data_IF_627222563841
#
_entry.id   IF_627222563841
#
_cell.length_a   1.000
_cell.length_b   1.000
_cell.length_c   1.000
_cell.angle_alpha   90.00
_cell.angle_beta   90.00
_cell.angle_gamma   90.00
#
_symmetry.space_group_name_H-M   'P 1'
#
loop_
_entity.id
_entity.type
_entity.pdbx_description
1 polymer ?
#
# COMPACT_ATOMS: atom_id res chain seq x y z
N UNK A 1 -0.55 -4.37 7.92
CA UNK A 1 -1.66 -3.80 7.32
C UNK A 1 -1.76 -2.61 7.14
N UNK A 2 -2.15 -1.94 6.30
CA UNK A 2 -2.37 -0.45 6.48
C UNK A 2 -3.78 -0.27 7.21
N UNK A 3 -4.34 -0.12 7.98
CA UNK A 3 -5.01 -0.16 8.72
C UNK A 3 -6.47 0.92 7.68
N UNK A 4 -6.96 0.36 7.23
CA UNK A 4 -8.31 1.00 6.27
C UNK A 4 -9.44 0.98 7.83
N UNK A 5 -9.49 2.23 7.57
CA UNK A 5 -10.70 2.34 8.60
C UNK A 5 -11.96 1.35 7.73
N UNK A 6 -12.84 1.03 8.11
CA UNK A 6 -13.90 0.27 7.81
C UNK A 6 -15.31 1.25 6.99
N UNK A 7 -14.82 2.17 6.33
CA UNK A 7 -15.72 3.05 5.57
C UNK A 7 -17.01 2.42 5.03
N UNK A 8 -16.24 1.90 3.74
CA UNK A 8 -17.05 1.20 2.91
C UNK A 8 -17.81 -0.59 2.83
N UNK A 9 -18.38 -0.66 2.28
CA UNK A 9 -18.85 -2.21 2.10
C UNK A 9 -18.03 -2.76 1.48
N UNK A 10 -18.14 -4.21 2.10
CA UNK A 10 -17.27 -5.29 1.47
C UNK A 10 -17.94 -5.85 0.23
N UNK A 11 -19.47 -6.01 -0.22
CA UNK A 11 -19.60 -6.85 -1.12
C UNK A 11 -20.81 -5.82 -2.33
N UNK A 12 -21.88 -4.94 -1.38
CA UNK A 12 -22.61 -4.20 -2.16
C UNK A 12 -22.86 -3.06 -1.77
N UNK A 13 -22.29 -1.81 -2.40
CA UNK A 13 -22.67 -0.41 -2.24
C UNK A 13 -24.15 0.38 -2.17
N UNK A 14 -24.59 1.18 -1.62
CA UNK A 14 -25.99 2.09 -1.37
C UNK A 14 -25.23 3.20 -1.48
N UNK A 15 -26.43 4.21 -1.94
CA UNK A 15 -26.25 5.71 -1.70
C UNK A 15 -26.18 6.04 -0.68
N UNK A 16 -26.35 5.86 0.51
CA UNK A 16 -26.37 6.14 2.17
C UNK A 16 -24.65 5.61 2.06
N UNK A 17 -24.24 4.60 1.59
CA UNK A 17 -22.93 4.64 1.87
C UNK A 17 -21.35 5.49 1.01
N UNK A 18 -22.52 5.56 -0.13
CA UNK A 18 -21.50 7.03 -0.97
C UNK A 18 -21.48 8.21 -0.21
N UNK A 19 -22.43 8.59 0.05
CA UNK A 19 -22.76 9.92 1.01
C UNK A 19 -21.98 10.30 2.39
N UNK A 20 -21.66 8.75 3.45
CA UNK A 20 -21.07 8.98 4.33
C UNK A 20 -19.73 8.66 3.97
N UNK A 21 -19.22 7.82 3.01
CA UNK A 21 -18.10 8.17 2.56
C UNK A 21 -17.45 9.70 2.08
N UNK A 22 -18.24 10.39 1.64
CA UNK A 22 -18.26 11.94 1.01
C UNK A 22 -18.00 12.61 2.39
N UNK A 23 -18.63 12.29 3.31
CA UNK A 23 -19.02 13.04 3.61
C UNK A 23 -17.98 12.76 5.60
N UNK A 24 -16.88 11.78 5.37
CA UNK A 24 -15.52 11.33 5.92
C UNK A 24 -14.75 11.71 5.41
N UNK A 25 -14.76 11.75 4.10
CA UNK A 25 -13.39 12.79 3.55
C UNK A 25 -12.39 13.96 4.66
N UNK A 26 -11.03 14.04 4.45
CA UNK A 26 -11.04 15.02 4.65
C UNK A 26 -11.16 16.29 4.57
N UNK A 27 -11.01 17.41 5.48
CA UNK A 27 -11.42 18.66 4.94
C UNK A 27 -10.96 19.09 3.45
N UNK A 28 -11.67 19.84 2.47
CA UNK A 28 -11.04 19.92 1.22
C UNK A 28 -9.84 21.33 1.16
N UNK A 29 -8.82 21.01 0.84
CA UNK A 29 -7.81 22.22 0.60
C UNK A 29 -7.93 23.27 -0.48
N UNK A 30 -9.12 22.68 -1.52
CA UNK A 30 -9.76 23.68 -2.75
C UNK A 30 -11.28 23.39 -2.35
N UNK A 31 -12.05 24.05 -2.43
CA UNK A 31 -13.73 23.85 -2.56
C UNK A 31 -13.97 22.83 -4.22
N UNK A 32 -13.23 23.96 -5.24
CA UNK A 32 -13.88 23.51 -6.37
C UNK A 32 -13.55 22.39 -6.48
N UNK A 33 -12.06 21.61 -6.19
CA UNK A 33 -11.47 20.46 -6.67
C UNK A 33 -12.52 19.14 -5.59
N UNK A 34 -13.19 19.68 -4.56
CA UNK A 34 -13.82 18.82 -3.84
C UNK A 34 -14.96 18.50 -4.71
N UNK A 35 -15.76 19.86 -5.00
CA UNK A 35 -16.72 19.51 -5.96
C UNK A 35 -16.73 18.89 -7.17
N UNK A 36 -15.47 18.81 -7.88
CA UNK A 36 -15.25 17.88 -8.72
C UNK A 36 -14.82 16.34 -8.35
N UNK A 37 -14.57 16.23 -7.05
CA UNK A 37 -14.23 14.86 -6.72
C UNK A 37 -15.75 14.09 -6.35
N UNK A 38 -16.91 15.15 -5.79
CA UNK A 38 -18.21 14.63 -5.63
C UNK A 38 -18.71 13.87 -6.61
N UNK A 39 -18.87 14.99 -7.84
CA UNK A 39 -19.03 14.92 -8.86
C UNK A 39 -18.83 13.49 -9.93
N UNK A 40 -17.14 13.24 -9.72
CA UNK A 40 -17.08 12.30 -10.55
C UNK A 40 -17.60 11.25 -9.49
N UNK A 41 -17.35 11.09 -8.30
CA UNK A 41 -18.20 9.71 -8.00
C UNK A 41 -19.57 9.54 -8.30
N UNK A 42 -20.25 10.39 -8.53
CA UNK A 42 -21.82 10.12 -8.59
C UNK A 42 -22.06 9.87 -10.50
N UNK A 43 -20.67 10.65 -11.34
CA UNK A 43 -20.84 10.03 -12.65
C UNK A 43 -20.60 8.81 -12.49
N UNK A 44 -19.74 7.96 -11.61
CA UNK A 44 -18.88 6.64 -11.96
C UNK A 44 -20.19 5.89 -11.55
N UNK A 45 -20.94 6.23 -10.32
CA UNK A 45 -21.52 5.47 -10.02
C UNK A 45 -23.34 4.94 -10.78
N UNK A 46 -23.37 6.38 -11.68
CA UNK A 46 -24.14 6.34 -12.62
C UNK A 46 -23.69 5.55 -13.96
N UNK A 47 -22.96 5.24 -14.27
CA UNK A 47 -22.00 4.17 -15.39
C UNK A 47 -21.73 2.99 -15.29
N UNK A 48 -21.41 2.79 -14.11
CA UNK A 48 -20.70 1.29 -13.45
C UNK A 48 -22.46 0.73 -12.50
N UNK A 49 -23.06 1.32 -12.84
CA UNK A 49 -24.77 0.29 -11.89
C UNK A 49 -24.58 -0.99 -11.83
N UNK A 50 -24.73 -1.59 -12.19
CA UNK A 50 -24.41 -3.53 -12.28
C UNK A 50 -22.89 -4.03 -12.85
N UNK A 51 -22.29 -2.90 -12.94
CA UNK A 51 -20.58 -3.82 -13.69
C UNK A 51 -19.90 -4.32 -12.51
N UNK A 52 -19.33 -5.49 -12.68
CA UNK A 52 -18.41 -6.38 -11.77
C UNK A 52 -17.12 -6.49 -12.12
N UNK A 53 -15.90 -6.08 -11.47
CA UNK A 53 -14.45 -6.41 -11.61
C UNK A 53 -14.26 -8.19 -11.42
N UNK A 54 -12.96 -8.76 -12.23
CA UNK A 54 -12.89 -9.58 -12.25
C UNK A 54 -12.92 -10.97 -10.88
N UNK A 55 -12.54 -10.00 -9.87
CA UNK A 55 -12.64 -10.63 -8.31
C UNK A 55 -14.52 -11.05 -7.92
N UNK A 56 -15.38 -10.77 -8.87
CA UNK A 56 -16.78 -10.36 -8.52
C UNK A 56 -17.11 -9.42 -7.20
N UNK A 57 -16.62 -8.41 -7.67
CA UNK A 57 -16.81 -7.02 -6.54
C UNK A 57 -17.56 -6.18 -7.53
N UNK A 58 -18.44 -4.90 -7.34
CA UNK A 58 -19.11 -4.42 -7.67
C UNK A 58 -18.06 -2.99 -8.15
N UNK A 59 -17.95 -2.75 -9.19
CA UNK A 59 -16.68 -1.86 -10.35
C UNK A 59 -16.78 -0.89 -9.79
N UNK A 60 -17.98 0.17 -9.25
CA UNK A 60 -17.73 1.17 -8.45
C UNK A 60 -17.67 1.32 -6.96
N UNK A 61 -17.55 0.10 -6.26
CA UNK A 61 -17.24 0.03 -5.01
C UNK A 61 -15.64 0.09 -4.75
N UNK A 62 -15.29 -0.92 -5.99
CA UNK A 62 -13.74 -1.08 -6.37
C UNK A 62 -13.11 0.14 -6.56
N UNK A 63 -13.80 0.77 -7.28
CA UNK A 63 -13.00 2.34 -7.62
C UNK A 63 -12.93 2.93 -6.58
N UNK A 64 -13.86 3.02 -5.49
CA UNK A 64 -14.18 3.63 -4.10
C UNK A 64 -13.29 2.98 -3.36
N UNK A 65 -12.98 1.82 -3.15
CA UNK A 65 -11.89 1.16 -2.18
C UNK A 65 -10.60 1.77 -2.70
N UNK A 66 -10.28 1.73 -3.72
CA UNK A 66 -8.93 2.29 -4.57
C UNK A 66 -8.80 3.60 -3.87
N UNK A 67 -9.81 4.91 -4.33
CA UNK A 67 -9.78 6.14 -3.45
C UNK A 67 -9.69 6.05 -2.40
N UNK A 68 -10.40 5.23 -1.22
CA UNK A 68 -10.65 5.46 0.27
C UNK A 68 -8.95 4.93 0.59
N UNK A 69 -7.93 4.34 0.14
CA UNK A 69 -6.93 3.87 0.13
C UNK A 69 -5.90 4.90 0.21
N UNK A 70 -5.95 5.88 -0.89
CA UNK A 70 -5.45 6.91 -1.27
C UNK A 70 -5.70 8.07 -0.75
N UNK A 71 -7.14 8.24 0.37
CA UNK A 71 -7.51 9.10 1.45
C UNK A 71 -6.42 8.49 2.16
N UNK A 72 -5.93 7.34 3.16
CA UNK A 72 -5.23 6.98 4.05
C UNK A 72 -4.08 7.48 3.70
N UNK A 73 -3.94 8.50 2.02
CA UNK A 73 -2.29 8.58 1.97
C UNK A 73 -1.92 10.04 2.07
N UNK A 74 -3.45 10.50 2.71
CA UNK A 74 -3.47 12.11 2.35
C UNK A 74 -3.24 12.61 0.81
N UNK A 75 -4.06 12.30 -0.08
CA UNK A 75 -3.66 12.45 -1.80
C UNK A 75 -4.92 13.62 -1.82
N UNK A 76 -4.43 14.40 -2.51
CA UNK A 76 -5.15 15.38 -2.66
C UNK A 76 -6.40 15.43 -3.87
N UNK A 77 -6.84 15.88 -3.95
CA UNK A 77 -8.98 15.60 -4.64
C UNK A 77 -8.78 15.09 -6.27
N UNK A 78 -7.67 15.92 -6.57
CA UNK A 78 -7.67 15.65 -7.60
C UNK A 78 -7.14 14.25 -8.40
N UNK A 79 -6.44 13.71 -7.51
CA UNK A 79 -5.53 12.30 -7.36
C UNK A 79 -6.56 11.26 -7.21
N UNK A 80 -7.45 11.60 -5.81
CA UNK A 80 -9.19 11.05 -6.18
C UNK A 80 -10.23 10.97 -7.29
N UNK A 81 -9.82 11.93 -7.57
CA UNK A 81 -10.73 12.37 -9.31
C UNK A 81 -10.61 11.46 -9.95
N UNK A 82 -8.89 11.62 -10.80
CA UNK A 82 -8.80 11.00 -11.66
C UNK A 82 -8.33 9.31 -11.31
N UNK A 83 -8.58 8.70 -9.74
CA UNK A 83 -8.39 7.24 -9.57
C UNK A 83 -9.97 6.90 -9.92
N UNK A 84 -10.89 7.69 -9.57
CA UNK A 84 -12.55 7.11 -9.89
C UNK A 84 -12.96 7.30 -10.95
N UNK A 85 -12.49 8.26 -12.02
CA UNK A 85 -13.01 8.04 -13.27
C UNK A 85 -11.93 7.51 -14.77
N UNK A 86 -10.69 7.17 -14.18
CA UNK A 86 -9.69 6.89 -15.10
C UNK A 86 -10.42 5.20 -15.92
N UNK A 87 -10.99 4.21 -15.14
CA UNK A 87 -11.87 3.16 -15.22
C UNK A 87 -13.22 3.51 -15.89
N UNK A 88 -14.35 4.35 -15.78
CA UNK A 88 -15.15 4.66 -16.30
C UNK A 88 -14.99 5.22 -17.92
N UNK A 89 -13.63 6.22 -17.83
CA UNK A 89 -13.01 6.53 -18.97
C UNK A 89 -12.24 5.54 -20.18
N UNK A 90 -11.65 3.83 -19.42
CA UNK A 90 -10.87 3.15 -20.23
C UNK A 90 -12.36 2.55 -20.55
N UNK A 91 -13.00 2.57 -20.34
CA UNK A 91 -14.15 1.47 -20.57
C UNK A 91 -15.09 2.10 -22.04
N UNK A 92 -14.98 3.91 -22.15
CA UNK A 92 -15.40 4.50 -23.53
C UNK A 92 -16.90 4.75 -22.39
N UNK A 93 -17.22 5.00 -21.10
CA UNK A 93 -18.50 5.51 -20.70
C UNK A 93 -18.31 6.87 -20.52
N UNK A 94 -16.97 7.71 -20.68
CA UNK A 94 -16.94 9.62 -20.99
C UNK A 94 -15.94 9.51 -21.97
N UNK A 95 -16.50 10.47 -22.88
CA UNK A 95 -15.59 11.12 -23.84
C UNK A 95 -14.97 11.88 -23.65
N UNK A 96 -13.29 12.49 -24.37
CA UNK A 96 -12.61 13.30 -24.11
C UNK A 96 -13.05 15.09 -23.97
N UNK A 97 -13.79 14.98 -24.67
CA UNK A 97 -14.56 16.61 -24.12
C UNK A 97 -15.58 16.26 -23.01
N UNK A 98 -15.73 15.73 -22.64
CA UNK A 98 -16.66 15.20 -21.37
C UNK A 98 -15.97 15.42 -19.99
N UNK A 99 -14.45 15.10 -19.95
CA UNK A 99 -13.22 15.10 -19.02
C UNK A 99 -12.73 16.98 -18.90
N UNK A 100 -12.82 17.40 -20.07
CA UNK A 100 -11.74 18.56 -20.30
C UNK A 100 -12.92 19.76 -19.85
N UNK A 101 -14.28 19.42 -20.04
CA UNK A 101 -15.20 20.60 -19.54
C UNK A 101 -15.83 19.98 -18.54
N UNK A 102 -15.65 19.26 -17.27
CA UNK A 102 -16.02 18.88 -16.38
C UNK A 102 -14.51 18.99 -15.44
N UNK A 103 -13.69 18.95 -15.43
CA UNK A 103 -12.53 18.71 -14.61
C UNK A 103 -11.44 19.63 -15.34
N UNK A 104 -10.50 19.31 -14.22
CA UNK A 104 -8.71 19.93 -14.23
C UNK A 104 -8.21 19.34 -14.97
N UNK A 105 -7.05 20.52 -15.80
CA UNK A 105 -6.17 19.57 -16.66
C UNK A 105 -5.47 18.67 -15.83
N UNK A 106 -5.36 18.79 -14.82
CA UNK A 106 -4.30 17.55 -13.97
C UNK A 106 -5.12 16.46 -13.87
N UNK A 107 -6.67 16.55 -13.35
CA UNK A 107 -7.56 15.17 -13.31
C UNK A 107 -7.09 14.83 -15.21
N UNK A 108 -7.30 15.25 -16.44
CA UNK A 108 -7.65 14.87 -17.90
C UNK A 108 -6.38 14.22 -18.09
N UNK A 109 -5.24 15.23 -17.67
CA UNK A 109 -3.71 14.37 -17.80
C UNK A 109 -3.34 13.31 -17.15
N UNK A 110 -3.80 12.92 -15.82
CA UNK A 110 -3.61 11.93 -15.32
C UNK A 110 -4.84 10.35 -14.97
N UNK A 111 -5.56 10.98 -15.63
CA UNK A 111 -6.63 9.76 -16.02
C UNK A 111 -5.87 8.87 -17.97
N UNK A 112 -5.93 9.88 -18.44
CA UNK A 112 -4.76 9.55 -19.81
C UNK A 112 -3.70 8.78 -19.12
N UNK A 113 -2.89 9.39 -18.62
CA UNK A 113 -1.89 8.31 -18.04
C UNK A 113 -2.65 6.81 -17.24
N UNK A 114 -2.98 6.79 -16.30
CA UNK A 114 -4.25 5.54 -16.25
C UNK A 114 -4.23 4.91 -17.05
N UNK A 115 -5.19 5.09 -17.93
CA UNK A 115 -5.37 4.54 -19.16
C UNK A 115 -4.59 4.03 -20.18
N UNK A 116 -3.40 5.07 -20.32
CA UNK A 116 -2.36 4.50 -21.10
C UNK A 116 -1.55 3.62 -20.55
N UNK A 117 -1.63 3.69 -19.27
CA UNK A 117 -0.81 2.36 -18.36
C UNK A 117 -1.85 0.95 -18.62
N UNK A 118 -2.88 1.20 -18.22
CA UNK A 118 -3.37 0.02 -18.18
C UNK A 118 -3.74 -0.74 -19.43
N UNK A 119 -3.68 0.07 -20.55
CA UNK A 119 -3.68 -0.43 -22.35
C UNK A 119 -2.11 -1.72 -22.38
N UNK A 120 -1.85 -0.60 -21.77
CA UNK A 120 -0.04 -1.20 -21.28
C UNK A 120 0.22 -2.26 -21.10
N UNK A 121 -0.51 -2.49 -19.67
CA UNK A 121 -0.22 -4.08 -18.76
C UNK A 121 -1.48 -4.90 -19.05
N UNK A 122 -2.20 -5.07 -20.13
CA UNK A 122 -3.38 -5.89 -20.06
C UNK A 122 -2.76 -7.51 -19.49
N UNK A 123 -1.33 -7.84 -20.06
CA UNK A 123 -0.96 -8.85 -19.82
C UNK A 123 -0.25 -9.23 -18.27
N UNK A 124 -0.63 -7.83 -17.57
CA UNK A 124 0.19 -7.84 -15.87
C UNK A 124 -1.45 -8.06 -15.32
N UNK A 125 -2.22 -8.01 -15.56
CA UNK A 125 -3.90 -8.93 -15.34
C UNK A 125 -4.65 -9.73 -16.15
N UNK A 126 -4.06 -9.97 -17.45
CA UNK A 126 -4.16 -11.13 -18.07
C UNK A 126 -2.92 -12.18 -18.29
N UNK A 127 -2.80 -13.19 -17.43
CA UNK A 127 -2.25 -14.33 -17.72
C UNK A 127 -2.20 -14.73 -19.45
N UNK A 128 -0.46 -14.13 -19.57
CA UNK A 128 -0.16 -14.75 -20.87
C UNK A 128 1.35 -15.67 -20.74
N UNK A 129 1.63 -16.62 -21.12
CA UNK A 129 2.13 -17.78 -20.81
C UNK A 129 3.71 -17.79 -21.43
N UNK A 130 4.18 -16.42 -21.70
CA UNK A 130 5.58 -16.15 -22.15
C UNK A 130 5.85 -14.91 -21.64
N UNK A 131 6.78 -15.88 -20.23
CA UNK A 131 7.33 -15.36 -19.10
C UNK A 131 9.01 -15.09 -19.16
N UNK A 132 10.31 -14.79 -19.76
CA UNK A 132 11.39 -14.38 -19.29
C UNK A 132 11.62 -13.01 -18.36
N UNK A 133 13.37 -13.56 -17.75
CA UNK A 133 13.26 -12.45 -16.69
C UNK A 133 12.94 -10.80 -16.76
N UNK A 134 13.35 -10.87 -18.38
CA UNK A 134 13.52 -9.49 -19.16
C UNK A 134 11.82 -8.79 -19.30
N UNK A 135 11.14 -9.58 -18.89
CA UNK A 135 9.86 -8.58 -18.99
C UNK A 135 9.41 -8.00 -17.70
N UNK A 136 9.65 -8.23 -16.66
CA UNK A 136 9.32 -7.93 -15.26
C UNK A 136 10.28 -6.58 -15.54
N UNK A 137 11.16 -6.19 -15.86
CA UNK A 137 12.12 -5.13 -15.89
C UNK A 137 11.83 -4.24 -16.99
N UNK A 138 11.46 -4.71 -17.97
CA UNK A 138 11.19 -3.91 -19.03
C UNK A 138 10.14 -3.30 -18.83
N UNK A 139 8.42 -3.87 -18.19
CA UNK A 139 7.31 -3.66 -17.21
C UNK A 139 8.07 -2.34 -16.24
N UNK A 140 8.44 -2.67 -15.53
CA UNK A 140 8.97 -1.70 -14.54
C UNK A 140 9.72 -0.48 -14.98
N UNK A 141 10.64 -0.49 -15.67
CA UNK A 141 10.95 0.46 -16.67
C UNK A 141 10.00 1.12 -17.21
N UNK A 142 9.11 0.61 -18.00
CA UNK A 142 8.24 1.25 -18.74
C UNK A 142 7.10 2.09 -17.91
N UNK A 143 6.76 1.51 -16.32
CA UNK A 143 5.90 2.20 -15.39
C UNK A 143 6.65 3.26 -15.09
N UNK A 144 8.06 3.44 -15.09
CA UNK A 144 8.59 4.78 -14.42
C UNK A 144 8.54 5.75 -15.84
N UNK A 145 8.77 5.23 -16.98
CA UNK A 145 8.92 5.63 -18.36
C UNK A 145 7.68 6.32 -18.49
N UNK A 146 6.28 6.08 -18.22
CA UNK A 146 5.13 6.55 -18.72
C UNK A 146 4.93 7.43 -17.78
N UNK A 147 4.98 7.63 -16.47
CA UNK A 147 4.65 8.52 -15.58
C UNK A 147 5.45 9.45 -14.93
N UNK A 148 5.53 10.78 -15.01
CA UNK A 148 6.32 12.07 -14.72
C UNK A 148 5.80 11.97 -13.65
N UNK A 149 4.88 11.89 -12.86
CA UNK A 149 3.40 12.22 -12.02
C UNK A 149 3.29 10.79 -10.87
N UNK A 150 4.39 11.32 -9.74
CA UNK A 150 4.29 10.09 -8.89
C UNK A 150 3.22 9.85 -8.13
N UNK A 151 1.95 10.53 -8.50
CA UNK A 151 0.49 10.34 -8.08
C UNK A 151 -0.35 9.47 -8.82
N UNK A 152 0.12 9.46 -10.10
CA UNK A 152 0.18 8.48 -11.32
C UNK A 152 0.33 7.01 -10.34
N UNK A 153 1.27 6.89 -10.22
CA UNK A 153 2.28 5.68 -9.06
C UNK A 153 1.24 5.19 -8.24
N UNK A 154 0.59 6.18 -7.72
CA UNK A 154 0.49 6.34 -6.09
C UNK A 154 -0.81 5.34 -6.40
N UNK A 155 -1.58 5.37 -7.77
CA UNK A 155 -2.89 5.00 -7.90
C UNK A 155 -2.93 3.39 -8.43
N UNK A 156 -2.31 3.52 -9.08
CA UNK A 156 -1.49 1.86 -9.83
C UNK A 156 -1.60 1.38 -8.41
N UNK A 157 -0.39 1.74 -7.40
CA UNK A 157 0.03 1.35 -6.43
C UNK A 157 -1.30 0.70 -5.23
N UNK A 158 -2.14 1.14 -5.00
CA UNK A 158 -3.65 1.65 -4.66
C UNK A 158 -4.14 0.67 -4.95
N UNK A 159 -4.50 0.44 -6.81
CA UNK A 159 -4.82 -0.20 -6.96
C UNK A 159 -4.57 -1.70 -7.11
N UNK A 160 -2.83 -1.92 -6.97
CA UNK A 160 -2.62 -3.55 -7.01
C UNK A 160 -2.59 -3.55 -5.40
N UNK A 161 -2.33 -2.82 -4.35
CA UNK A 161 -3.33 -3.55 -3.25
C UNK A 161 -4.07 -3.76 -2.54
N UNK A 162 -5.20 -2.91 -3.55
CA UNK A 162 -6.41 -3.69 -3.73
C UNK A 162 -7.12 -5.16 -3.93
N UNK A 163 -6.63 -5.17 -5.37
CA UNK A 163 -6.37 -6.33 -6.56
C UNK A 163 -5.94 -7.62 -5.49
N UNK A 164 -4.86 -7.17 -4.50
CA UNK A 164 -3.94 -8.32 -4.14
C UNK A 164 -4.54 -8.85 -2.50
N UNK A 165 -5.45 -8.23 -1.84
CA UNK A 165 -6.52 -8.11 -0.87
C UNK A 165 -7.49 -9.30 -1.42
N UNK A 166 -8.12 -8.99 -2.40
CA UNK A 166 -9.24 -9.80 -2.99
C UNK A 166 -8.51 -11.06 -3.76
N UNK A 167 -7.70 -11.31 -4.18
CA UNK A 167 -7.15 -12.05 -5.27
C UNK A 167 -7.61 -13.74 -4.86
N UNK A 168 -7.53 -13.90 -3.36
CA UNK A 168 -8.30 -15.52 -3.37
C UNK A 168 -9.31 -15.49 -4.01
N UNK A 169 -10.33 -14.90 -4.69
CA UNK A 169 -11.85 -15.22 -5.54
C UNK A 169 -10.64 -15.77 -6.90
N UNK A 170 -9.95 -15.80 -7.56
CA UNK A 170 -9.17 -15.90 -8.67
C UNK A 170 -8.63 -17.30 -8.45
N UNK A 171 -8.56 -18.08 -9.46
CA UNK A 171 -8.16 -19.56 -10.00
C UNK A 171 -6.55 -18.93 -9.72
N UNK A 172 -5.68 -20.31 -9.01
CA UNK A 172 -4.43 -20.36 -8.00
C UNK A 172 -3.67 -20.07 -9.27
N UNK A 173 -3.31 -20.48 -10.58
CA UNK A 173 -2.63 -19.83 -11.77
C UNK A 173 -2.17 -18.61 -11.29
N UNK A 174 -3.53 -18.02 -11.83
CA UNK A 174 -3.99 -16.40 -11.97
C UNK A 174 -3.03 -15.74 -10.56
N UNK A 175 -3.35 -16.40 -8.90
CA UNK A 175 -3.03 -16.02 -7.92
C UNK A 175 -1.43 -15.54 -8.00
N UNK A 176 -0.86 -16.72 -8.43
CA UNK A 176 0.52 -17.25 -8.26
C UNK A 176 1.34 -15.81 -9.55
N UNK A 177 0.88 -16.15 -10.70
CA UNK A 177 1.21 -15.30 -11.36
C UNK A 177 1.27 -14.02 -10.94
N UNK A 178 0.03 -12.87 -10.20
CA UNK A 178 -0.14 -11.65 -10.06
C UNK A 178 0.94 -11.73 -8.84
N UNK A 179 0.69 -12.68 -7.95
CA UNK A 179 1.97 -12.50 -6.82
C UNK A 179 2.78 -12.29 -7.05
N UNK A 180 3.94 -12.96 -8.01
CA UNK A 180 5.02 -12.91 -8.88
C UNK A 180 5.22 -11.84 -9.41
N UNK A 181 4.22 -11.23 -10.15
CA UNK A 181 4.50 -9.78 -10.85
C UNK A 181 4.26 -8.55 -9.58
N UNK A 182 3.69 -8.86 -8.62
CA UNK A 182 3.97 -8.03 -7.06
C UNK A 182 4.96 -8.04 -6.40
N UNK A 183 5.41 -9.05 -6.44
CA UNK A 183 6.77 -9.22 -6.33
C UNK A 183 7.77 -8.70 -6.27
N UNK A 184 7.73 -8.85 -7.57
CA UNK A 184 8.93 -9.29 -8.76
C UNK A 184 9.11 -6.58 -9.12
N UNK A 185 7.59 -6.22 -9.26
CA UNK A 185 7.71 -5.27 -9.85
C UNK A 185 7.01 -4.09 -9.02
N UNK A 186 5.82 -4.27 -8.27
CA UNK A 186 5.36 -3.51 -7.83
C UNK A 186 5.60 -2.85 -6.44
N UNK A 187 6.26 -3.84 -5.71
CA UNK A 187 6.68 -3.95 -3.96
C UNK A 187 8.23 -3.21 -4.78
N UNK A 188 9.45 -3.52 -5.53
CA UNK A 188 10.14 -2.55 -5.76
C UNK A 188 10.02 -1.41 -6.23
N UNK A 189 8.66 -0.74 -6.77
CA UNK A 189 8.61 0.67 -7.36
C UNK A 189 7.84 1.06 -6.36
N UNK A 190 7.19 0.59 -5.03
CA UNK A 190 6.89 1.17 -4.06
C UNK A 190 8.23 1.43 -2.99
N UNK A 191 8.93 0.92 -2.98
CA UNK A 191 10.23 0.64 -1.97
C UNK A 191 10.84 1.80 -2.67
N UNK A 192 11.06 2.26 -3.86
CA UNK A 192 12.01 3.39 -4.93
C UNK A 192 11.54 4.92 -4.18
N UNK A 193 9.70 4.55 -4.07
CA UNK A 193 9.23 6.05 -3.92
C UNK A 193 8.64 6.15 -2.59
N UNK A 194 9.96 5.24 -1.46
CA UNK A 194 9.64 5.19 -0.61
C UNK A 194 8.41 5.00 0.66
N UNK A 195 7.51 4.54 -0.07
CA UNK A 195 6.03 3.94 0.58
C UNK A 195 6.34 2.60 1.50
N UNK A 196 7.15 2.43 2.56
CA UNK A 196 7.12 1.47 2.95
C UNK A 196 6.39 0.86 3.17
N UNK A 197 4.53 1.45 3.83
CA UNK A 197 3.56 0.69 3.87
C UNK A 197 2.66 -0.32 2.49
N UNK A 198 3.00 -0.03 2.00
CA UNK A 198 2.65 -0.29 0.55
C UNK A 198 3.61 -1.84 -0.09
N UNK A 199 4.81 -0.88 -0.05
CA UNK A 199 5.97 -1.74 -0.09
C UNK A 199 5.78 -3.31 0.75
N UNK A 200 5.21 -3.30 1.91
CA UNK A 200 5.69 -4.28 3.12
C UNK A 200 3.94 -4.92 3.29
N UNK A 201 2.99 -4.65 2.50
CA UNK A 201 1.99 -4.89 2.31
C UNK A 201 1.77 -5.90 1.38
N UNK A 202 2.40 -4.94 -0.28
CA UNK A 202 2.67 -6.04 -1.38
C UNK A 202 3.56 -7.46 -1.25
N UNK A 203 4.26 -7.09 -0.22
CA UNK A 203 5.36 -8.28 -0.18
C UNK A 203 4.86 -9.18 0.62
N UNK A 204 4.00 -8.98 1.92
CA UNK A 204 3.19 -9.92 2.80
C UNK A 204 2.08 -11.11 1.45
N UNK A 205 1.45 -10.23 0.92
CA UNK A 205 0.12 -10.53 0.32
C UNK A 205 0.99 -11.45 -0.75
N UNK A 206 2.34 -11.29 -1.42
CA UNK A 206 2.54 -12.14 -2.29
C UNK A 206 2.85 -13.21 -1.64
N UNK A 207 3.55 -13.18 -0.81
CA UNK A 207 4.10 -14.38 0.26
C UNK A 207 3.04 -15.21 0.52
N UNK A 208 2.36 -14.68 0.72
CA UNK A 208 0.70 -15.67 1.22
C UNK A 208 0.24 -16.59 0.57
N UNK A 209 0.38 -15.98 -1.15
CA UNK A 209 0.17 -16.64 -2.29
C UNK A 209 0.90 -17.76 -2.71
N UNK A 210 2.48 -17.31 -2.88
CA UNK A 210 3.52 -17.98 -3.59
C UNK A 210 3.89 -19.19 -2.91
N UNK A 211 4.10 -18.81 -1.02
CA UNK A 211 4.37 -19.45 -0.32
C UNK A 211 3.87 -20.16 0.96
N UNK A 212 2.23 -20.29 0.66
CA UNK A 212 1.30 -19.90 1.57
C UNK A 212 1.71 -21.11 3.06
N UNK A 213 2.40 -21.98 2.41
CA UNK A 213 2.99 -22.95 4.19
C UNK A 213 3.96 -21.55 5.04
N UNK A 214 4.65 -21.27 4.52
CA UNK A 214 6.11 -20.39 5.03
C UNK A 214 5.38 -19.34 5.75
N UNK A 215 3.82 -18.90 4.83
CA UNK A 215 3.49 -17.42 5.46
C UNK A 215 2.42 -18.00 6.80
N UNK A 216 1.62 -19.02 6.72
CA UNK A 216 0.84 -19.74 7.71
C UNK A 216 1.74 -19.78 9.01
N UNK A 217 3.11 -20.83 8.92
CA UNK A 217 3.79 -21.18 9.47
C UNK A 217 3.97 -19.77 10.60
N UNK A 218 4.74 -18.56 10.12
CA UNK A 218 5.26 -17.35 10.37
C UNK A 218 4.18 -16.56 11.39
N UNK A 219 3.24 -16.52 10.09
CA UNK A 219 1.76 -15.58 10.74
C UNK A 219 1.62 -16.38 12.63
N UNK A 220 1.27 -18.04 12.69
CA UNK A 220 1.28 -18.26 13.35
C UNK A 220 2.15 -18.41 14.86
N UNK A 221 3.33 -18.19 14.56
CA UNK A 221 4.47 -18.36 15.59
C UNK A 221 4.38 -16.56 15.84
N UNK A 222 3.87 -15.56 15.24
CA UNK A 222 4.17 -14.57 15.48
C UNK A 222 2.42 -14.10 16.68
N UNK A 223 1.50 -15.01 16.19
CA UNK A 223 0.39 -14.50 17.10
C UNK A 223 0.16 -15.59 18.20
N UNK A 224 0.77 -16.74 18.77
CA UNK A 224 1.54 -17.56 19.38
C UNK A 224 1.55 -16.38 20.48
N UNK A 225 3.37 -15.65 20.22
CA UNK A 225 3.88 -14.78 20.95
C UNK A 225 3.46 -13.58 21.12
N UNK A 226 1.84 -12.88 20.74
CA UNK A 226 1.66 -12.04 20.88
C UNK A 226 2.11 -10.94 21.80
N UNK A 227 0.62 -11.19 22.96
CA UNK A 227 1.08 -10.92 24.07
C UNK A 227 2.49 -10.20 24.89
N UNK A 228 3.28 -11.43 24.85
CA UNK A 228 4.95 -11.48 25.13
C UNK A 228 5.42 -10.36 24.01
N UNK A 229 5.10 -10.32 22.84
CA UNK A 229 5.73 -9.66 22.62
C UNK A 229 5.82 -7.92 22.86
N UNK A 230 4.04 -7.28 22.72
CA UNK A 230 3.67 -6.53 22.60
C UNK A 230 3.95 -5.77 24.54
N UNK A 231 3.75 -6.92 25.79
CA UNK A 231 4.35 -6.20 26.61
C UNK A 231 5.95 -6.22 26.47
N UNK A 232 6.86 -6.75 26.20
CA UNK A 232 8.35 -6.40 25.76
C UNK A 232 8.47 -5.35 25.45
N UNK A 233 7.85 -4.87 24.02
CA UNK A 233 7.55 -3.50 23.48
C UNK A 233 7.26 -2.57 24.00
N UNK A 234 6.30 -2.50 24.84
CA UNK A 234 6.13 -1.89 26.17
C UNK A 234 7.18 -1.15 27.20
N UNK A 235 8.12 -2.46 27.42
CA UNK A 235 8.62 -2.45 28.53
C UNK A 235 10.00 -1.45 27.82
N UNK A 236 10.29 -1.77 26.56
CA UNK A 236 11.17 -1.35 25.99
C UNK A 236 11.14 0.27 25.45
N UNK A 237 9.71 0.72 25.40
CA UNK A 237 9.17 1.97 25.06
C UNK A 237 9.54 2.57 26.32
N UNK A 238 9.15 2.27 27.34
CA UNK A 238 8.71 3.26 28.18
C UNK A 238 10.25 3.18 29.11
N UNK A 239 11.28 2.60 29.24
CA UNK A 239 12.54 2.60 29.04
C UNK A 239 13.21 3.68 28.34
N UNK A 240 13.04 3.76 27.43
CA UNK A 240 13.72 4.60 26.04
C UNK A 240 12.99 6.02 26.38
N UNK A 241 11.72 6.58 26.91
CA UNK A 241 11.25 7.26 26.67
C UNK A 241 11.93 8.15 28.40
N UNK A 242 12.04 7.09 29.03
CA UNK A 242 12.90 7.44 30.91
C UNK A 242 14.32 7.86 30.48
N UNK A 243 15.01 7.70 29.42
CA UNK A 243 16.23 8.31 29.54
C UNK A 243 16.20 9.14 28.57
N UNK A 244 15.67 9.03 27.44
CA UNK A 244 15.60 10.40 26.43
C UNK A 244 14.85 11.15 27.32
N UNK A 245 13.85 11.20 28.27
CA UNK A 245 13.76 12.51 28.82
C UNK A 245 14.64 12.42 29.65
N UNK A 246 15.75 12.11 30.61
CA UNK A 246 16.75 12.36 31.35
C UNK A 246 17.79 13.10 30.70
N UNK A 247 17.71 13.11 29.65
CA UNK A 247 18.99 13.16 28.66
C UNK A 247 18.99 13.92 27.98
N UNK A 248 17.04 14.96 27.93
CA UNK A 248 16.63 16.14 27.16
C UNK A 248 16.84 15.77 26.03
N UNK A 249 16.09 14.60 25.66
CA UNK A 249 16.38 14.45 23.95
C UNK A 249 15.03 14.30 23.80
N UNK A 250 14.36 15.07 23.10
CA UNK A 250 13.09 15.06 22.36
C UNK A 250 12.53 14.24 21.10
N UNK A 251 11.90 13.02 21.40
CA UNK A 251 11.93 12.01 20.81
C UNK A 251 10.06 11.65 20.99
N UNK A 252 10.19 10.85 19.72
CA UNK A 252 8.68 10.10 19.72
C UNK A 252 9.29 8.14 19.62
N UNK A 253 8.67 7.45 20.28
CA UNK A 253 8.95 5.91 20.66
C UNK A 253 8.00 5.53 20.27
N UNK A 254 8.31 4.22 19.19
CA UNK A 254 7.21 3.53 18.92
C UNK A 254 7.00 2.19 18.37
N UNK A 255 6.07 1.11 18.99
CA UNK A 255 6.45 -0.25 18.06
C UNK A 255 6.58 -0.56 16.87
N UNK A 256 7.09 -1.29 16.13
CA UNK A 256 7.35 -1.35 14.69
C UNK A 256 7.06 -3.11 14.48
N UNK A 257 5.61 -2.83 14.05
CA UNK A 257 5.72 -4.72 14.06
C UNK A 257 6.72 -5.25 12.63
N UNK A 258 7.21 -6.61 12.61
CA UNK A 258 8.16 -7.01 11.84
C UNK A 258 6.89 -7.86 11.13
N UNK A 259 7.18 -7.15 9.36
CA UNK A 259 6.95 -7.70 8.30
C UNK A 259 6.31 -9.59 8.07
N UNK A 260 5.81 -10.23 7.49
CA UNK A 260 6.07 -11.57 7.58
C UNK A 260 7.16 -12.11 6.35
N UNK A 261 7.06 -11.25 5.26
CA UNK A 261 7.74 -11.01 4.09
C UNK A 261 9.44 -11.10 4.93
N UNK A 262 9.35 -9.95 5.85
CA UNK A 262 10.36 -9.50 5.80
C UNK A 262 11.94 -10.81 6.89
N UNK A 263 10.75 -11.56 7.70
CA UNK A 263 11.13 -12.43 8.85
C UNK A 263 11.66 -13.48 7.84
N UNK A 264 10.28 -14.09 6.47
CA UNK A 264 10.82 -15.07 5.78
C UNK A 264 12.23 -15.16 5.24
N UNK A 265 12.16 -13.65 4.42
CA UNK A 265 13.27 -13.69 3.66
C UNK A 265 14.75 -13.63 4.90
N UNK A 266 14.87 -13.39 6.03
CA UNK A 266 15.61 -13.02 7.01
C UNK A 266 15.96 -14.59 6.95
N UNK A 267 15.12 -15.74 7.45
CA UNK A 267 15.19 -17.18 7.52
C UNK A 267 15.52 -17.91 6.20
N UNK A 268 15.49 -17.49 5.29
CA UNK A 268 15.84 -17.92 4.11
C UNK A 268 17.26 -17.61 4.22
N UNK A 269 17.78 -16.18 3.98
CA UNK A 269 19.28 -15.89 3.97
C UNK A 269 20.20 -16.62 5.19
N UNK A 270 19.73 -16.68 5.91
CA UNK A 270 20.38 -17.16 7.09
C UNK A 270 20.66 -18.81 7.12
N UNK A 271 19.61 -19.43 6.81
CA UNK A 271 19.37 -20.79 7.00
C UNK A 271 19.00 -21.30 8.44
N UNK A 272 18.01 -20.58 8.80
CA UNK A 272 17.27 -20.39 9.91
C UNK A 272 15.99 -20.70 10.28
N UNK A 273 15.84 -21.33 11.36
CA UNK A 273 14.19 -21.41 12.09
C UNK A 273 13.78 -19.84 12.53
N UNK A 274 12.45 -19.45 12.34
CA UNK A 274 11.67 -18.37 13.05
C UNK A 274 12.02 -18.33 14.82
N UNK A 275 12.82 -19.27 15.26
CA UNK A 275 13.35 -19.22 16.91
C UNK A 275 14.45 -18.84 17.33
N UNK A 276 15.58 -18.28 15.81
CA UNK A 276 16.55 -18.09 16.07
C UNK A 276 16.59 -16.62 14.89
N UNK A 277 15.00 -16.05 14.43
CA UNK A 277 15.17 -14.46 14.78
C UNK A 277 14.23 -13.55 15.55
N UNK A 278 15.54 -13.24 16.49
CA UNK A 278 15.42 -11.93 17.23
C UNK A 278 15.06 -10.92 16.92
N UNK A 279 15.45 -10.17 15.78
CA UNK A 279 14.46 -8.99 15.61
C UNK A 279 12.92 -8.92 15.21
N UNK A 280 12.42 -9.88 15.38
CA UNK A 280 10.49 -9.74 15.09
C UNK A 280 10.41 -8.12 16.18
N UNK A 281 10.90 -7.90 17.44
CA UNK A 281 10.81 -7.31 18.10
C UNK A 281 11.52 -5.53 17.92
N UNK A 282 10.78 -4.94 17.34
CA UNK A 282 11.52 -3.45 16.88
C UNK A 282 10.69 -2.18 17.80
N UNK A 283 11.42 -1.30 18.03
CA UNK A 283 11.07 0.07 18.31
C UNK A 283 11.85 1.15 17.24
N UNK A 284 10.62 1.94 16.86
CA UNK A 284 11.27 3.12 16.04
C UNK A 284 11.47 4.46 16.79
N UNK A 285 12.75 5.00 16.86
CA UNK A 285 12.75 6.50 17.63
C UNK A 285 12.15 7.67 16.47
N UNK A 286 11.74 8.59 16.66
CA UNK A 286 11.73 9.25 15.81
C UNK A 286 12.68 10.75 16.72
N UNK A 287 13.06 11.26 16.14
CA UNK A 287 13.65 13.09 16.10
C UNK A 287 13.65 13.70 15.72
N UNK A 288 13.90 15.32 16.29
CA UNK A 288 14.02 16.43 15.30
C UNK A 288 15.18 16.50 14.10
N UNK A 289 16.92 16.28 14.95
CA UNK A 289 17.38 16.41 14.19
C UNK A 289 18.60 15.28 14.04
N UNK A 290 19.67 15.45 13.00
CA UNK A 290 20.99 14.35 12.76
C UNK A 290 21.77 13.76 14.46
N UNK A 291 22.10 15.02 14.54
CA UNK A 291 22.35 15.20 15.90
C UNK A 291 21.70 14.28 17.05
N UNK A 292 20.65 14.90 17.29
CA UNK A 292 19.49 14.11 17.81
C UNK A 292 19.34 12.28 17.64
N UNK A 293 19.56 11.92 16.26
CA UNK A 293 19.96 10.42 15.65
C UNK A 293 21.31 9.62 16.64
N UNK A 294 22.03 10.71 16.58
CA UNK A 294 23.25 10.19 17.39
C UNK A 294 23.40 10.04 19.12
N UNK A 295 22.77 11.80 19.36
CA UNK A 295 22.73 11.13 20.89
C UNK A 295 21.33 9.70 21.42
N UNK A 296 20.36 10.17 20.76
CA UNK A 296 19.77 8.73 21.00
C UNK A 296 19.99 7.45 20.78
N UNK A 297 20.57 6.92 19.75
CA UNK A 297 21.82 6.01 19.42
C UNK A 297 22.71 5.74 21.03
N UNK A 298 23.56 6.76 21.48
CA UNK A 298 24.05 6.66 22.93
C UNK A 298 23.58 6.15 23.84
N UNK A 299 22.42 6.65 24.01
CA UNK A 299 21.20 6.30 25.06
C UNK A 299 21.04 4.87 25.05
N UNK A 300 20.86 4.44 23.61
CA UNK A 300 20.20 3.03 23.21
C UNK A 300 21.37 1.88 23.50
N UNK A 301 22.78 1.95 22.99
CA UNK A 301 23.69 1.86 23.61
C UNK A 301 24.30 1.54 25.49
N UNK A 302 23.67 2.76 25.98
CA UNK A 302 24.40 2.58 27.36
C UNK A 302 23.41 1.64 28.22
N UNK A 303 21.88 1.28 27.64
CA UNK A 303 21.09 0.60 28.00
C UNK A 303 21.22 -0.95 27.30
N UNK A 304 21.26 -1.09 26.55
CA UNK A 304 21.59 -2.42 25.60
C UNK A 304 23.27 -2.47 24.55
N UNK A 305 23.84 -3.61 25.11
CA UNK A 305 25.24 -3.52 24.11
C UNK A 305 24.30 -4.20 22.69
N UNK A 306 24.89 -3.83 21.64
CA UNK A 306 24.39 -4.28 20.41
C UNK A 306 25.08 -5.43 20.10
N UNK A 307 24.36 -6.30 19.29
CA UNK A 307 24.54 -7.33 18.57
C UNK A 307 25.98 -7.57 17.60
N UNK A 308 27.01 -7.94 17.89
CA UNK A 308 28.56 -8.50 16.94
C UNK A 308 27.74 -8.33 15.04
N UNK A 309 27.93 -7.92 14.31
CA UNK A 309 27.75 -7.70 12.54
C UNK A 309 26.40 -7.75 12.56
N UNK A 310 25.42 -7.41 13.44
CA UNK A 310 23.63 -7.09 13.02
C UNK A 310 23.74 -5.53 13.36
N UNK A 311 25.05 -4.55 13.77
CA UNK A 311 24.29 -2.97 13.37
C UNK A 311 25.05 -2.59 12.14
N UNK A 312 23.58 -1.73 11.88
CA UNK A 312 23.74 -1.01 10.35
C UNK A 312 23.91 0.77 10.02
N UNK A 313 24.51 1.26 10.22
CA UNK A 313 24.38 2.91 10.15
C UNK A 313 23.83 3.43 8.44
#
# INVERSE_FOLDING_TARGET
MVAVTKRLPDERLTEADVEEWINALPPPQERDKREHLVRAVHATLDVFHDETERTGQQLVLYVLHVADLLVHFELDDDTLTAAILYRAFSAGHFSEQELVDNYSEVVVNRVHDLARIQRLTPGVLAAREEEGKGHSENLRRMLLAISNDVQVLLIVLAERVHLMRRLGNLPQKIQEQFSRNTRDIFAPIANRLGIWQIKWELEDLSLRFLEPEAYRHIARQLEERREERLAYIRETIDALEGEFGKAGIKASVSGRPKHIYSIWKKMQRKEKDFSHIFDVRAVRVLVDTVADCYAALGVVHSLWHHLPKEFDD
#
